data_IF_931360819714
#
_entry.id   IF_931360819714
#
_cell.length_a   1.000
_cell.length_b   1.000
_cell.length_c   1.000
_cell.angle_alpha   90.00
_cell.angle_beta   90.00
_cell.angle_gamma   90.00
#
_symmetry.space_group_name_H-M   'P 1'
#
loop_
_entity.id
_entity.type
_entity.pdbx_description
1 polymer ?
#
# COMPACT_ATOMS: atom_id res chain seq x y z
N UNK A 1 -3.30 -26.02 -36.90
CA UNK A 1 -2.83 -24.12 -37.06
C UNK A 1 -4.09 -23.75 -35.90
N UNK A 2 -5.55 -24.39 -35.73
CA UNK A 2 -6.08 -23.52 -35.07
C UNK A 2 -5.89 -24.15 -32.95
N UNK A 3 -4.94 -25.51 -33.01
CA UNK A 3 -4.37 -25.81 -31.86
C UNK A 3 -3.65 -24.71 -30.88
N UNK A 4 -2.31 -24.23 -31.88
CA UNK A 4 -1.70 -23.02 -31.39
C UNK A 4 -2.13 -21.79 -31.37
N UNK A 5 -3.24 -21.08 -31.70
CA UNK A 5 -4.32 -20.19 -31.23
C UNK A 5 -4.94 -20.70 -30.07
N UNK A 6 -5.69 -21.78 -30.13
CA UNK A 6 -6.01 -22.11 -28.74
C UNK A 6 -4.85 -22.10 -27.66
N UNK A 7 -3.72 -22.34 -27.64
CA UNK A 7 -2.33 -22.09 -27.10
C UNK A 7 -2.41 -20.98 -26.55
N UNK A 8 -1.61 -20.15 -27.05
CA UNK A 8 -1.93 -18.54 -27.46
C UNK A 8 -2.72 -18.02 -26.73
N UNK A 9 -4.08 -18.20 -27.30
CA UNK A 9 -5.25 -17.11 -25.85
C UNK A 9 -5.29 -18.00 -24.57
N UNK A 10 -4.90 -19.04 -24.77
CA UNK A 10 -4.79 -19.41 -22.99
C UNK A 10 -3.41 -19.03 -21.84
N UNK A 11 -2.40 -18.95 -23.08
CA UNK A 11 -0.72 -18.59 -22.08
C UNK A 11 -1.59 -16.90 -22.08
N UNK A 12 -2.16 -16.16 -23.13
CA UNK A 12 -2.35 -14.74 -22.98
C UNK A 12 -3.30 -14.66 -21.59
N UNK A 13 -4.33 -15.60 -21.50
CA UNK A 13 -5.27 -15.20 -20.48
C UNK A 13 -4.69 -14.87 -18.98
N UNK A 14 -4.06 -16.65 -18.66
CA UNK A 14 -3.39 -16.72 -17.36
C UNK A 14 -2.39 -15.74 -17.33
N UNK A 15 -1.67 -15.06 -18.45
CA UNK A 15 -0.22 -13.79 -17.56
C UNK A 15 -1.40 -12.78 -17.60
N UNK A 16 -2.36 -12.73 -18.38
CA UNK A 16 -3.44 -11.30 -17.63
C UNK A 16 -4.03 -11.48 -16.02
N UNK A 17 -4.12 -12.65 -15.52
CA UNK A 17 -4.32 -12.89 -14.20
C UNK A 17 -3.37 -13.24 -13.57
N UNK A 18 -2.02 -13.25 -14.04
CA UNK A 18 -0.95 -12.99 -13.13
C UNK A 18 -0.40 -11.56 -12.93
N UNK A 19 -0.98 -10.91 -13.96
CA UNK A 19 -0.39 -9.56 -13.71
C UNK A 19 -1.49 -8.70 -12.55
N UNK A 20 -2.36 -9.55 -12.16
CA UNK A 20 -3.42 -8.22 -11.08
C UNK A 20 -2.81 -8.78 -9.62
N UNK A 21 -2.61 -10.39 -9.71
CA UNK A 21 -2.11 -10.87 -8.43
C UNK A 21 -0.76 -10.40 -7.88
N UNK A 22 -0.08 -9.60 -9.04
CA UNK A 22 1.59 -8.92 -8.56
C UNK A 22 1.29 -7.35 -8.04
N UNK A 23 0.21 -6.82 -8.20
CA UNK A 23 -0.15 -5.74 -7.79
C UNK A 23 -0.22 -5.69 -6.37
N UNK A 24 0.93 -5.25 -5.94
CA UNK A 24 0.94 -5.05 -4.34
C UNK A 24 -0.20 -3.41 -4.18
N UNK A 25 -1.23 -3.79 -3.68
CA UNK A 25 -2.74 -2.74 -3.29
C UNK A 25 -2.48 -1.30 -3.16
N UNK A 26 -1.20 -0.75 -2.85
CA UNK A 26 -0.52 0.51 -2.58
C UNK A 26 0.57 0.39 -2.78
N UNK A 27 1.23 1.91 -4.01
CA UNK A 27 2.37 2.31 -4.15
C UNK A 27 3.02 3.06 -3.09
N UNK A 28 4.08 4.04 -3.17
CA UNK A 28 4.74 4.30 -1.87
C UNK A 28 4.21 6.10 -2.11
N UNK A 29 3.77 6.34 -3.71
CA UNK A 29 3.18 7.49 -4.12
C UNK A 29 1.76 7.72 -3.94
N UNK A 30 0.92 6.40 -3.33
CA UNK A 30 -0.07 6.57 -2.84
C UNK A 30 -0.69 7.04 -1.73
N UNK A 31 0.35 6.80 -0.54
CA UNK A 31 0.81 7.45 0.68
C UNK A 31 1.29 8.89 0.55
N UNK A 32 1.92 8.97 -0.33
CA UNK A 32 2.88 10.14 -0.40
C UNK A 32 1.92 11.14 -0.42
N UNK A 33 1.29 11.23 -2.06
CA UNK A 33 0.76 11.93 -2.48
C UNK A 33 -0.91 11.93 -1.37
N UNK A 34 -1.57 11.32 -0.96
CA UNK A 34 -2.64 11.54 0.16
C UNK A 34 -2.20 12.68 0.94
N UNK A 35 -1.25 12.25 1.43
CA UNK A 35 -0.83 12.96 2.64
C UNK A 35 -0.21 14.74 2.11
N UNK A 36 0.73 15.08 0.79
CA UNK A 36 0.69 15.86 0.67
C UNK A 36 -0.62 16.98 0.13
N UNK A 37 -1.25 16.54 -0.70
CA UNK A 37 -3.16 16.76 -0.91
C UNK A 37 -3.41 17.84 0.38
N UNK A 38 -3.39 16.80 1.42
CA UNK A 38 -3.88 17.57 2.84
C UNK A 38 -2.93 18.57 3.64
N UNK A 39 -1.92 18.35 2.97
CA UNK A 39 -0.55 19.27 4.01
C UNK A 39 -0.69 20.97 2.50
N UNK A 40 -1.39 20.41 1.13
CA UNK A 40 -1.37 22.07 0.56
C UNK A 40 -2.50 22.74 1.03
N UNK A 41 -3.52 21.54 1.57
CA UNK A 41 -4.90 22.33 1.60
C UNK A 41 -4.85 23.34 3.12
N UNK A 42 -3.71 22.89 3.99
CA UNK A 42 -3.69 24.00 5.03
C UNK A 42 -2.30 24.95 4.78
N UNK A 43 -1.71 24.73 3.74
CA UNK A 43 -0.23 25.57 3.19
C UNK A 43 0.77 25.35 4.24
N UNK A 44 1.01 23.92 4.49
CA UNK A 44 2.46 23.44 5.04
C UNK A 44 3.30 22.56 3.85
N UNK A 45 4.22 22.84 3.94
CA UNK A 45 5.52 22.35 2.93
C UNK A 45 5.26 20.84 2.38
N UNK A 46 5.39 20.27 1.45
CA UNK A 46 4.95 18.65 1.21
C UNK A 46 6.38 18.38 1.99
N UNK A 47 5.61 16.49 2.24
CA UNK A 47 6.65 15.42 2.76
C UNK A 47 7.42 14.98 1.13
N UNK A 48 8.88 14.29 1.52
CA UNK A 48 9.48 13.26 0.41
C UNK A 48 9.12 12.19 1.33
N UNK A 49 9.44 10.79 0.38
CA UNK A 49 9.06 9.53 0.75
C UNK A 49 10.77 9.01 1.16
N UNK A 50 10.98 8.83 2.37
CA UNK A 50 11.72 7.75 3.51
C UNK A 50 12.05 6.35 3.48
N UNK A 51 12.57 5.54 2.69
CA UNK A 51 12.65 4.39 2.41
C UNK A 51 12.87 3.37 3.77
N UNK A 52 13.79 4.37 4.89
CA UNK A 52 14.26 4.00 5.72
C UNK A 52 12.67 4.02 6.88
N UNK A 53 12.20 4.46 6.87
CA UNK A 53 10.91 5.65 7.62
C UNK A 53 10.06 4.17 7.05
N UNK A 54 9.71 4.17 5.73
CA UNK A 54 8.84 3.01 5.13
C UNK A 54 9.51 1.64 5.47
N UNK A 55 10.71 1.30 5.48
CA UNK A 55 10.58 0.30 5.78
C UNK A 55 10.94 -0.39 7.28
N UNK A 56 10.44 1.05 8.50
CA UNK A 56 10.58 0.75 9.96
C UNK A 56 8.86 0.29 9.93
N UNK A 57 8.01 1.46 8.91
CA UNK A 57 6.48 1.43 9.45
C UNK A 57 5.78 -0.16 8.89
N UNK A 58 6.76 -0.97 7.94
CA UNK A 58 6.04 -2.03 7.56
C UNK A 58 6.81 -2.99 8.48
N UNK A 59 7.46 -2.94 8.65
CA UNK A 59 8.29 -3.87 9.81
C UNK A 59 7.88 -4.10 11.46
N UNK A 60 6.69 -2.75 11.43
CA UNK A 60 5.71 -2.52 12.84
C UNK A 60 4.40 -3.56 12.84
N UNK A 61 3.54 -3.03 11.36
CA UNK A 61 3.00 -3.84 10.92
C UNK A 61 2.71 -4.97 10.69
N UNK A 62 3.62 -5.94 10.22
CA UNK A 62 4.14 -6.75 10.46
C UNK A 62 4.67 -7.41 11.95
N UNK A 63 4.82 -6.95 13.41
CA UNK A 63 4.44 -7.03 14.56
C UNK A 63 3.02 -7.32 14.76
N UNK A 64 2.40 -6.42 14.60
CA UNK A 64 0.87 -6.47 14.78
C UNK A 64 0.09 -7.03 14.32
N UNK A 65 0.24 -7.32 12.67
CA UNK A 65 -0.54 -8.14 11.91
C UNK A 65 -1.37 -9.59 12.76
N UNK A 66 -0.57 -10.26 13.62
CA UNK A 66 -1.10 -11.22 14.35
C UNK A 66 -2.58 -10.99 15.30
N UNK A 67 -2.32 -9.41 16.09
CA UNK A 67 -3.29 -9.01 16.63
C UNK A 67 -3.91 -7.77 16.37
N UNK A 68 -3.91 -7.49 15.33
CA UNK A 68 -4.64 -6.05 14.54
C UNK A 68 -4.30 -5.00 15.65
N UNK A 69 -3.92 -4.79 16.64
CA UNK A 69 -4.34 -3.78 17.79
C UNK A 69 -3.66 -2.25 17.52
N UNK A 70 -4.14 -1.51 17.60
CA UNK A 70 -3.76 0.14 17.57
C UNK A 70 -3.21 0.21 18.84
N UNK A 71 -1.73 -0.07 18.63
CA UNK A 71 -0.43 0.04 19.94
C UNK A 71 0.03 1.15 19.36
N UNK A 72 0.55 1.97 19.58
CA UNK A 72 1.89 2.71 18.79
C UNK A 72 3.30 2.08 19.25
N UNK A 73 3.88 2.36 18.57
CA UNK A 73 5.66 1.84 18.66
C UNK A 73 6.36 2.23 19.78
N UNK A 74 6.17 3.69 20.00
CA UNK A 74 6.34 4.45 20.91
C UNK A 74 8.18 4.73 21.14
N UNK A 75 8.44 4.53 19.50
CA UNK A 75 9.88 4.86 19.19
C UNK A 75 10.23 6.60 18.04
N UNK A 76 11.47 6.15 17.69
CA UNK A 76 12.03 7.55 17.28
C UNK A 76 11.03 8.42 16.36
N UNK A 77 10.24 7.45 15.94
CA UNK A 77 9.41 8.76 14.73
C UNK A 77 7.68 8.69 15.21
N UNK A 78 7.32 10.02 14.78
CA UNK A 78 5.77 9.90 14.49
C UNK A 78 5.11 8.98 13.99
N UNK A 79 3.85 8.48 14.58
CA UNK A 79 2.80 7.43 14.05
C UNK A 79 1.46 7.62 13.95
N UNK A 80 0.78 7.63 12.88
CA UNK A 80 -0.46 7.11 12.72
C UNK A 80 -0.57 5.67 12.24
N UNK A 81 -1.70 4.96 12.81
CA UNK A 81 -2.11 3.66 12.70
C UNK A 81 -3.44 3.92 12.73
N UNK A 82 -3.71 2.90 11.58
CA UNK A 82 -4.82 2.25 10.87
C UNK A 82 -5.16 0.92 10.93
N UNK A 83 -6.41 0.18 11.14
CA UNK A 83 -7.34 -0.61 11.15
C UNK A 83 -8.41 -1.26 10.54
N UNK A 84 -8.53 -1.80 9.51
CA UNK A 84 -10.03 -2.90 9.15
C UNK A 84 -9.95 -3.79 9.29
N UNK A 85 -11.12 -4.62 9.49
CA UNK A 85 -12.13 -5.61 9.45
C UNK A 85 -12.14 -6.03 7.74
N UNK A 86 -11.88 -5.27 6.97
CA UNK A 86 -12.06 -5.47 5.42
C UNK A 86 -11.35 -5.02 5.04
N UNK A 87 -10.88 -4.88 3.07
CA UNK A 87 -10.13 -4.22 2.67
C UNK A 87 -9.77 -2.46 2.85
N UNK A 88 -8.49 -1.99 3.16
CA UNK A 88 -8.30 -0.59 3.20
C UNK A 88 -6.94 -0.64 2.69
N UNK A 89 -7.61 0.19 1.74
CA UNK A 89 -6.35 1.01 0.63
C UNK A 89 -5.31 2.23 1.50
N UNK A 90 -3.90 2.09 1.72
CA UNK A 90 -3.02 2.99 1.94
C UNK A 90 -3.59 4.38 2.16
N UNK A 91 -4.26 4.61 0.80
CA UNK A 91 -5.12 5.99 1.07
C UNK A 91 -6.36 6.69 1.48
N UNK A 92 -7.22 5.24 1.45
CA UNK A 92 -8.04 5.24 2.13
C UNK A 92 -7.60 5.45 4.05
N UNK A 93 -6.48 4.91 4.15
CA UNK A 93 -5.85 4.85 5.75
C UNK A 93 -5.53 6.03 5.93
N UNK A 94 -4.58 7.05 5.15
CA UNK A 94 -4.46 8.39 5.16
C UNK A 94 -5.60 9.46 5.29
N UNK A 95 -6.86 9.21 4.55
CA UNK A 95 -7.79 10.18 4.76
C UNK A 95 -8.64 9.70 5.78
N UNK A 96 -9.03 8.91 7.07
CA UNK A 96 -9.23 9.10 8.61
C UNK A 96 -8.91 9.92 9.20
#
# INVERSE_FOLDING_TARGET
MELCKISLAFVFLLSLNLVHLSHAQDSKEDYLNAHNVARADVGVPPLNWDDTVAAYAQNYANQRIGDCNLVHSGRQYGENIAWSSGDLLGTDAVKL
#
